data_IF_958565478760
#
_entry.id   IF_958565478760
#
_cell.length_a   1.000
_cell.length_b   1.000
_cell.length_c   1.000
_cell.angle_alpha   90.00
_cell.angle_beta   90.00
_cell.angle_gamma   90.00
#
_symmetry.space_group_name_H-M   'P 1'
#
loop_
_entity.id
_entity.type
_entity.pdbx_description
1 polymer ?
#
# COMPACT_ATOMS: atom_id res chain seq x y z
N UNK A 1 -6.12 -21.93 -3.86
CA UNK A 1 -6.35 -20.93 -3.29
C UNK A 1 -6.81 -20.04 -3.91
N UNK A 2 -7.36 -18.91 -3.71
CA UNK A 2 -7.56 -17.34 -4.31
C UNK A 2 -6.75 -16.61 -3.75
N UNK A 3 -5.59 -15.94 -4.95
CA UNK A 3 -4.18 -14.92 -4.49
C UNK A 3 -4.64 -13.23 -4.38
N UNK A 4 -4.17 -13.14 -3.71
CA UNK A 4 -4.07 -11.42 -3.86
C UNK A 4 -3.31 -11.35 -4.56
N UNK A 5 -4.06 -9.67 -5.70
CA UNK A 5 -2.96 -9.24 -6.21
C UNK A 5 -2.40 -7.55 -6.16
N UNK A 6 -1.03 -7.10 -6.49
CA UNK A 6 -0.82 -6.20 -6.21
C UNK A 6 -0.22 -5.63 -7.26
N UNK A 7 -0.60 -3.90 -7.41
CA UNK A 7 -0.03 -3.50 -8.68
C UNK A 7 0.73 -2.43 -8.26
N UNK A 8 1.77 -2.19 -9.29
CA UNK A 8 2.54 -0.97 -8.76
C UNK A 8 3.83 -0.52 -8.79
N UNK A 9 4.13 0.52 -8.64
CA UNK A 9 5.78 0.43 -8.74
C UNK A 9 6.74 0.01 -8.02
N UNK A 10 8.12 -0.41 -8.42
CA UNK A 10 8.93 -0.78 -7.87
C UNK A 10 9.99 0.05 -8.52
N UNK A 11 11.21 0.34 -7.33
CA UNK A 11 12.50 1.04 -7.67
C UNK A 11 13.54 0.44 -6.61
N UNK A 12 14.48 1.16 -7.53
CA UNK A 12 15.46 1.35 -6.57
C UNK A 12 15.89 2.75 -5.59
N UNK A 13 15.79 2.43 -4.41
CA UNK A 13 15.91 3.80 -3.54
C UNK A 13 17.80 3.58 -3.56
N UNK A 14 18.39 4.66 -3.72
CA UNK A 14 20.00 5.38 -3.95
C UNK A 14 19.92 6.18 -3.19
N UNK A 15 20.70 5.91 -1.78
CA UNK A 15 20.87 6.96 -0.95
C UNK A 15 22.02 7.47 -0.94
N UNK A 16 22.68 8.42 -1.31
CA UNK A 16 24.28 8.32 -1.16
C UNK A 16 25.19 7.36 -2.45
N UNK A 17 25.10 6.00 -1.53
CA UNK A 17 26.05 5.11 -2.40
C UNK A 17 25.01 3.37 -2.00
N UNK A 18 23.96 4.00 -0.91
CA UNK A 18 23.40 2.39 -0.52
C UNK A 18 22.06 2.43 -1.05
N UNK A 19 22.12 1.37 -1.95
CA UNK A 19 20.76 1.05 -2.85
C UNK A 19 20.02 -0.12 -1.86
N UNK A 20 18.58 0.49 -2.09
CA UNK A 20 17.38 -0.43 -1.83
C UNK A 20 16.52 -0.75 -2.80
N UNK A 21 15.69 -2.08 -2.63
CA UNK A 21 14.23 -2.07 -3.04
C UNK A 21 13.32 -1.52 -2.12
N UNK A 22 12.66 -0.64 -3.21
CA UNK A 22 11.44 0.22 -2.64
C UNK A 22 10.03 0.34 -3.67
N UNK A 23 9.25 0.56 -3.26
CA UNK A 23 8.29 0.83 -3.63
C UNK A 23 6.96 0.67 -3.09
N UNK A 24 6.11 1.60 -3.05
CA UNK A 24 4.85 1.17 -1.70
C UNK A 24 3.97 -0.23 -1.93
N UNK A 25 3.36 -0.23 -3.59
CA UNK A 25 2.76 -1.44 -3.49
C UNK A 25 3.96 -2.27 -3.78
N UNK A 26 5.42 -2.66 -3.89
CA UNK A 26 6.14 -3.79 -3.25
C UNK A 26 6.33 -4.11 -2.17
N UNK A 27 6.54 -2.96 -1.37
CA UNK A 27 6.56 -3.28 -0.03
C UNK A 27 5.38 -4.25 0.61
N UNK A 28 3.93 -3.78 0.15
CA UNK A 28 2.65 -4.44 0.68
C UNK A 28 2.81 -5.61 0.23
N UNK A 29 3.06 -5.89 -1.20
CA UNK A 29 3.36 -7.47 -1.60
C UNK A 29 4.37 -8.12 -0.85
N UNK A 30 5.36 -7.61 -0.94
CA UNK A 30 6.44 -8.47 -0.17
C UNK A 30 5.92 -9.14 1.36
N UNK A 31 5.60 -7.74 2.55
CA UNK A 31 4.78 -8.01 3.46
C UNK A 31 3.58 -9.26 4.24
N UNK A 32 2.77 -8.99 2.68
CA UNK A 32 1.86 -10.00 3.01
C UNK A 32 2.75 -11.69 2.51
N UNK A 33 3.53 -11.60 1.52
CA UNK A 33 4.16 -13.02 1.11
C UNK A 33 4.54 -13.24 2.37
N UNK A 34 5.84 -12.44 3.35
CA UNK A 34 6.37 -12.72 4.63
C UNK A 34 5.76 -13.17 5.68
N UNK A 35 4.27 -12.52 5.67
CA UNK A 35 2.83 -12.90 6.16
C UNK A 35 2.33 -14.39 5.80
N UNK A 36 2.67 -14.86 4.94
CA UNK A 36 2.70 -16.37 4.37
C UNK A 36 1.10 -16.41 3.52
N UNK A 37 1.12 -15.30 2.79
CA UNK A 37 0.25 -14.93 1.93
C UNK A 37 0.50 -15.41 0.59
N UNK A 38 -0.54 -15.57 0.24
CA UNK A 38 -0.09 -15.97 -1.62
C UNK A 38 -0.92 -15.02 -2.31
N UNK A 39 0.61 -14.14 -2.92
CA UNK A 39 0.41 -12.98 -3.35
C UNK A 39 1.08 -13.10 -4.91
N UNK A 40 0.24 -12.55 -5.88
CA UNK A 40 0.91 -12.22 -7.12
C UNK A 40 1.52 -10.50 -7.09
N UNK A 41 2.19 -10.08 -7.94
CA UNK A 41 2.91 -8.54 -7.86
C UNK A 41 3.02 -8.61 -9.60
N UNK A 42 1.46 -7.49 -9.96
CA UNK A 42 2.22 -6.63 -11.02
C UNK A 42 2.90 -5.14 -11.39
N UNK A 43 4.52 -5.25 -11.99
CA UNK A 43 4.91 -4.02 -11.73
C UNK A 43 5.43 -3.90 -12.85
N UNK A 44 6.46 -2.75 -13.23
CA UNK A 44 7.15 -2.37 -14.60
C UNK A 44 8.74 -2.37 -14.21
N UNK A 45 9.18 -3.18 -14.97
CA UNK A 45 11.05 -3.52 -14.65
C UNK A 45 11.25 -4.01 -16.09
N UNK A 46 12.82 -3.61 -15.85
CA UNK A 46 13.57 -4.16 -17.19
C UNK A 46 14.47 -5.58 -16.61
N UNK A 47 14.87 -6.42 -17.59
CA UNK A 47 15.79 -7.59 -17.55
C UNK A 47 17.13 -6.98 -17.46
N UNK A 48 17.52 -5.56 -16.24
CA UNK A 48 18.60 -5.37 -16.12
C UNK A 48 19.20 -5.49 -14.44
N UNK A 49 20.10 -5.46 -14.19
CA UNK A 49 20.58 -5.63 -13.08
C UNK A 49 20.01 -5.35 -11.20
N UNK A 50 19.13 -4.26 -11.92
CA UNK A 50 18.18 -3.72 -10.98
C UNK A 50 16.76 -4.48 -11.10
N UNK A 51 16.60 -4.68 -12.02
CA UNK A 51 15.06 -5.34 -11.91
C UNK A 51 15.63 -6.89 -11.80
N UNK A 52 16.58 -7.34 -11.96
CA UNK A 52 16.84 -9.03 -11.41
C UNK A 52 16.46 -8.90 -9.95
N UNK A 53 17.65 -8.01 -8.84
CA UNK A 53 17.13 -7.64 -8.17
C UNK A 53 16.27 -7.47 -7.15
N UNK A 54 15.24 -7.11 -7.89
CA UNK A 54 13.45 -6.74 -7.51
C UNK A 54 12.95 -7.74 -7.69
N UNK A 55 13.24 -8.84 -8.50
CA UNK A 55 12.63 -9.96 -8.55
C UNK A 55 12.91 -10.80 -7.82
N UNK A 56 14.70 -11.12 -7.73
CA UNK A 56 14.87 -11.91 -6.09
C UNK A 56 14.36 -11.14 -5.15
N UNK A 57 14.11 -10.01 -4.67
CA UNK A 57 13.68 -9.70 -3.26
C UNK A 57 12.31 -10.09 -3.01
N UNK A 58 11.30 -9.80 -3.97
CA UNK A 58 10.02 -10.34 -4.27
C UNK A 58 9.81 -12.07 -4.31
N UNK A 59 10.90 -12.72 -4.49
CA UNK A 59 10.53 -14.03 -4.73
C UNK A 59 11.04 -14.47 -3.80
N UNK A 60 12.23 -14.40 -3.22
CA UNK A 60 12.51 -14.34 -1.64
C UNK A 60 11.18 -14.03 -0.96
N UNK A 61 10.31 -13.21 -0.43
CA UNK A 61 9.11 -13.65 0.00
C UNK A 61 7.65 -14.08 -0.34
N UNK A 62 8.17 -15.32 -1.01
CA UNK A 62 7.14 -16.24 -1.58
C UNK A 62 6.30 -15.59 -2.39
N UNK A 63 6.65 -14.27 -3.01
CA UNK A 63 5.51 -13.25 -3.80
C UNK A 63 5.58 -13.78 -5.00
N UNK A 64 4.66 -14.09 -6.00
CA UNK A 64 5.10 -14.21 -7.63
C UNK A 64 4.86 -13.10 -8.28
N UNK A 65 5.99 -12.73 -8.71
CA UNK A 65 6.34 -11.40 -9.64
C UNK A 65 5.61 -12.27 -11.22
N UNK A 66 4.81 -11.46 -11.91
CA UNK A 66 3.74 -11.50 -13.12
C UNK A 66 4.60 -11.49 -14.47
N UNK A 67 4.99 -12.24 -15.37
CA UNK A 67 5.61 -11.99 -16.50
C UNK A 67 5.93 -10.92 -17.27
N UNK A 68 4.26 -10.01 -16.99
CA UNK A 68 3.81 -8.95 -17.57
C UNK A 68 4.57 -7.59 -17.33
N UNK A 69 5.10 -8.21 -15.88
CA UNK A 69 5.87 -6.77 -14.76
C UNK A 69 7.23 -6.87 -16.37
N UNK A 70 7.93 -7.74 -16.99
CA UNK A 70 9.41 -7.71 -17.41
C UNK A 70 9.16 -6.66 -18.94
N UNK A 71 8.94 -5.58 -18.79
CA UNK A 71 8.26 -4.69 -20.42
C UNK A 71 9.67 -3.70 -19.77
N UNK A 72 9.69 -2.83 -19.19
CA UNK A 72 10.50 -1.99 -18.99
C UNK A 72 11.62 -2.17 -20.05
N UNK A 73 12.50 -0.58 -20.56
CA UNK A 73 13.71 -0.75 -21.16
C UNK A 73 14.70 -0.13 -20.01
N UNK A 74 14.59 0.03 -19.03
CA UNK A 74 15.07 0.23 -17.37
C UNK A 74 14.17 0.36 -16.36
N UNK A 75 14.78 -0.23 -15.10
CA UNK A 75 14.08 -0.22 -13.77
C UNK A 75 14.03 1.06 -13.55
N UNK A 76 13.23 1.99 -12.72
CA UNK A 76 13.07 2.58 -12.31
C UNK A 76 13.93 2.79 -10.91
N UNK A 77 14.26 4.29 -10.66
CA UNK A 77 15.36 4.53 -10.07
C UNK A 77 15.23 5.81 -8.92
N UNK A 78 14.68 6.04 -7.77
CA UNK A 78 14.86 7.10 -6.82
C UNK A 78 16.33 7.46 -6.30
N UNK A 79 17.00 8.64 -6.45
CA UNK A 79 18.56 9.21 -5.73
C UNK A 79 17.97 10.32 -5.03
N UNK A 80 18.44 9.96 -3.38
CA UNK A 80 18.03 10.91 -2.78
C UNK A 80 19.65 11.56 -2.32
N UNK A 81 20.05 12.93 -2.60
CA UNK A 81 21.47 13.26 -2.30
C UNK A 81 20.75 14.39 -1.22
N UNK A 82 22.32 14.24 -0.60
CA UNK A 82 22.03 15.23 0.50
C UNK A 82 22.77 16.74 0.55
N UNK A 83 21.62 18.01 0.03
CA UNK A 83 22.69 19.07 -0.52
C UNK A 83 23.55 19.76 0.59
N UNK A 84 24.26 20.99 0.16
CA UNK A 84 25.35 21.73 0.84
C UNK A 84 24.27 21.86 2.29
N UNK A 85 23.22 22.41 2.43
CA UNK A 85 22.27 23.19 2.74
C UNK A 85 21.82 22.08 4.00
N UNK A 86 22.26 20.38 3.92
CA UNK A 86 21.21 19.96 4.41
C UNK A 86 19.67 19.49 4.67
N UNK A 87 19.31 19.65 3.35
CA UNK A 87 18.20 19.49 2.65
C UNK A 87 18.56 18.16 1.53
N UNK A 88 17.39 17.28 1.67
CA UNK A 88 17.39 15.99 1.06
C UNK A 88 16.92 16.44 -0.71
N UNK A 89 17.72 16.29 -1.88
CA UNK A 89 17.31 16.75 -3.23
C UNK A 89 16.89 15.20 -3.51
N UNK A 90 15.60 14.94 -4.23
CA UNK A 90 15.23 13.77 -4.82
C UNK A 90 15.51 13.82 -6.38
N UNK A 91 16.06 12.95 -6.66
CA UNK A 91 15.62 12.85 -8.67
C UNK A 91 15.32 11.72 -8.84
N UNK A 92 14.52 11.56 -9.48
CA UNK A 92 13.66 10.22 -9.48
C UNK A 92 14.03 9.98 -11.21
N UNK A 93 13.98 8.67 -11.48
CA UNK A 93 14.41 8.14 -13.45
C UNK A 93 13.15 7.50 -13.14
N UNK A 94 11.94 7.25 -13.68
CA UNK A 94 10.81 6.50 -13.41
C UNK A 94 9.77 6.54 -14.78
N UNK A 95 10.21 5.55 -15.24
CA UNK A 95 9.19 5.31 -16.43
C UNK A 95 8.14 3.86 -15.47
N UNK A 96 6.94 4.68 -15.67
CA UNK A 96 6.02 3.95 -14.98
C UNK A 96 4.70 3.21 -16.14
N UNK A 97 4.68 2.37 -16.47
CA UNK A 97 3.64 1.50 -17.86
C UNK A 97 3.41 0.20 -16.87
N UNK A 98 2.33 -0.10 -18.12
CA UNK A 98 1.26 -1.22 -17.50
C UNK A 98 1.21 -1.79 -18.72
N UNK A 99 2.20 -3.45 -19.32
CA UNK A 99 1.41 -3.84 -21.01
C UNK A 99 0.77 -4.88 -20.90
N UNK A 100 -0.20 -5.20 -21.13
CA UNK A 100 -1.32 -6.03 -20.99
C UNK A 100 -2.54 -6.00 -20.09
N UNK A 101 -3.37 -7.00 -20.02
CA UNK A 101 -3.90 -7.74 -18.97
C UNK A 101 -3.67 -8.80 -18.20
N UNK A 102 -3.15 -9.03 -17.37
CA UNK A 102 -2.45 -10.31 -16.52
C UNK A 102 -3.51 -11.08 -17.02
N UNK A 103 -3.46 -12.38 -17.45
CA UNK A 103 -4.34 -13.50 -17.37
C UNK A 103 -4.93 -14.14 -16.21
N UNK A 104 -5.09 -13.39 -14.92
CA UNK A 104 -5.34 -13.84 -13.74
C UNK A 104 -6.75 -13.78 -13.56
N UNK A 105 -6.88 -15.08 -13.06
CA UNK A 105 -8.11 -15.68 -12.48
C UNK A 105 -8.55 -14.71 -11.23
N UNK A 106 -9.98 -14.30 -11.47
CA UNK A 106 -10.35 -13.23 -10.99
C UNK A 106 -9.63 -13.37 -9.22
N UNK A 107 -8.65 -12.33 -8.74
CA UNK A 107 -7.78 -12.45 -7.36
C UNK A 107 -8.51 -12.07 -5.93
N UNK A 108 -8.61 -12.99 -5.12
CA UNK A 108 -9.13 -12.10 -3.56
C UNK A 108 -9.21 -10.69 -3.21
N UNK A 109 -8.34 -9.98 -3.62
CA UNK A 109 -8.35 -8.85 -3.71
C UNK A 109 -7.36 -8.15 -4.43
N UNK A 110 -7.58 -7.08 -5.02
CA UNK A 110 -6.13 -6.36 -5.79
C UNK A 110 -6.36 -5.16 -4.69
N UNK A 111 -4.89 -4.62 -4.66
CA UNK A 111 -4.45 -3.31 -4.24
C UNK A 111 -3.57 -2.83 -4.68
N UNK A 112 -3.47 -1.25 -4.71
CA UNK A 112 -2.75 -0.13 -5.49
C UNK A 112 -2.91 1.10 -4.89
N UNK A 113 -2.03 1.80 -5.17
CA UNK A 113 -1.34 3.05 -4.51
C UNK A 113 0.00 3.77 -5.30
N UNK A 114 0.25 5.03 -4.53
CA UNK A 114 1.36 5.84 -4.20
C UNK A 114 1.28 6.20 -5.90
N UNK A 115 2.57 6.37 -6.49
CA UNK A 115 2.93 6.74 -7.64
C UNK A 115 1.99 5.78 -8.77
N UNK A 116 1.50 4.59 -8.91
CA UNK A 116 1.18 4.02 -9.76
C UNK A 116 -0.44 4.37 -9.86
N UNK A 117 -0.77 5.45 -8.51
CA UNK A 117 -2.32 5.94 -8.99
C UNK A 117 -2.57 6.94 -9.79
N UNK A 118 -0.96 7.11 -9.72
CA UNK A 118 -0.92 9.07 -10.20
C UNK A 118 -0.26 9.56 -11.46
N UNK A 119 0.56 8.66 -11.86
CA UNK A 119 1.82 8.84 -12.70
C UNK A 119 1.00 8.22 -14.16
N UNK A 120 1.35 9.13 -15.11
CA UNK A 120 1.29 9.18 -16.84
C UNK A 120 2.29 8.04 -17.26
N UNK A 121 2.14 6.80 -18.06
CA UNK A 121 0.40 6.43 -18.52
C UNK A 121 0.13 5.43 -17.72
N UNK A 122 1.11 4.87 -16.98
CA UNK A 122 0.47 3.51 -16.14
C UNK A 122 -0.59 4.00 -15.45
N UNK A 123 -1.02 4.74 -14.98
CA UNK A 123 -2.13 4.93 -13.86
C UNK A 123 -3.54 5.06 -14.89
N UNK A 124 -3.26 5.28 -15.92
CA UNK A 124 -4.52 5.16 -17.36
C UNK A 124 -4.60 3.32 -17.13
N UNK A 125 -3.88 2.44 -17.04
CA UNK A 125 -3.74 0.96 -16.96
C UNK A 125 -4.27 0.77 -15.81
N UNK A 126 -3.64 1.02 -14.02
CA UNK A 126 -4.09 0.83 -13.02
C UNK A 126 -6.01 1.46 -12.74
N UNK A 127 -6.03 2.39 -13.18
CA UNK A 127 -7.45 2.89 -12.97
C UNK A 127 -8.75 1.25 -13.94
N UNK A 128 -8.17 1.22 -15.46
CA UNK A 128 -9.07 0.12 -16.25
C UNK A 128 -8.79 -1.50 -15.26
N UNK A 129 -7.97 -1.68 -14.93
CA UNK A 129 -7.47 -2.87 -13.93
C UNK A 129 -8.36 -2.72 -12.83
N UNK A 130 -8.27 -1.88 -12.08
CA UNK A 130 -9.53 -1.98 -10.77
C UNK A 130 -10.88 -1.68 -11.45
N UNK A 131 -11.14 -1.32 -12.56
CA UNK A 131 -12.70 -1.50 -13.33
C UNK A 131 -12.94 -2.49 -13.05
N UNK A 132 -11.87 -3.11 -13.75
CA UNK A 132 -12.27 -4.50 -14.09
C UNK A 132 -12.05 -5.50 -13.11
N UNK A 133 -11.22 -5.58 -11.91
CA UNK A 133 -11.49 -6.45 -10.94
C UNK A 133 -12.36 -6.02 -9.90
N UNK A 134 -12.86 -4.67 -9.51
CA UNK A 134 -13.69 -4.18 -9.23
C UNK A 134 -15.01 -5.61 -8.46
N UNK A 135 -16.14 -5.67 -9.36
CA UNK A 135 -16.92 -6.80 -9.88
C UNK A 135 -16.47 -7.87 -8.72
N UNK A 136 -15.53 -8.45 -9.43
CA UNK A 136 -14.78 -10.16 -8.77
C UNK A 136 -13.92 -9.81 -7.41
N UNK A 137 -13.39 -8.97 -7.24
CA UNK A 137 -12.35 -8.96 -5.78
C UNK A 137 -12.54 -7.81 -5.21
N UNK A 138 -12.12 -7.64 -3.85
CA UNK A 138 -12.39 -6.55 -2.75
C UNK A 138 -10.84 -5.85 -3.42
N UNK A 139 -11.65 -4.55 -3.73
CA UNK A 139 -10.80 -3.28 -4.09
C UNK A 139 -9.75 -2.65 -2.71
N UNK A 140 -8.69 -2.29 -2.35
CA UNK A 140 -7.77 -1.92 -1.64
C UNK A 140 -6.68 -0.39 -2.12
N UNK A 141 -6.94 0.54 -1.59
CA UNK A 141 -6.40 1.62 -2.17
C UNK A 141 -5.43 2.66 -1.01
N UNK A 142 -4.10 2.62 -1.21
CA UNK A 142 -3.25 3.47 -0.33
C UNK A 142 -2.47 4.36 -1.39
N UNK A 143 -3.21 6.11 -1.01
CA UNK A 143 -3.09 7.02 -2.04
C UNK A 143 -1.48 7.29 -1.57
N UNK A 144 -0.94 7.53 -0.58
CA UNK A 144 0.81 7.43 -0.33
C UNK A 144 1.57 8.49 -1.08
N UNK A 145 0.64 9.55 -0.97
CA UNK A 145 1.01 10.82 -1.89
C UNK A 145 2.46 11.38 -1.58
N UNK A 146 3.15 11.29 -2.56
CA UNK A 146 4.28 11.65 -3.73
C UNK A 146 4.80 13.25 -3.92
N UNK A 147 4.17 14.06 -3.38
CA UNK A 147 3.81 15.73 -3.72
C UNK A 147 5.07 15.97 -4.99
N UNK A 148 6.45 15.88 -5.12
CA UNK A 148 7.75 15.87 -5.16
C UNK A 148 7.45 14.82 -6.93
N UNK A 149 6.35 14.15 -6.91
CA UNK A 149 6.29 13.39 -8.38
C UNK A 149 4.57 13.90 -8.92
N UNK A 150 4.09 14.62 -8.85
CA UNK A 150 2.83 15.09 -8.78
C UNK A 150 2.78 16.52 -9.32
N UNK A 151 2.77 16.58 -11.35
CA UNK A 151 2.76 18.27 -11.36
C UNK A 151 1.55 18.68 -11.56
N UNK A 152 0.30 18.26 -11.63
CA UNK A 152 -0.95 18.81 -11.53
C UNK A 152 -1.40 18.47 -10.42
N UNK A 153 -1.94 18.54 -9.39
CA UNK A 153 -2.48 18.07 -7.88
C UNK A 153 -3.88 17.71 -8.31
N UNK A 154 -4.37 18.83 -9.43
CA UNK A 154 -5.85 18.60 -9.53
C UNK A 154 -6.74 17.34 -10.13
N UNK A 155 -5.68 17.19 -10.97
CA UNK A 155 -5.62 15.67 -11.84
C UNK A 155 -5.22 14.59 -11.04
N UNK A 156 -4.41 14.74 -10.26
CA UNK A 156 -3.99 13.50 -9.27
C UNK A 156 -4.95 13.21 -8.15
N UNK A 157 -5.65 14.41 -7.70
CA UNK A 157 -6.75 14.17 -6.55
C UNK A 157 -7.88 13.80 -7.21
N UNK A 158 -8.26 13.85 -8.83
CA UNK A 158 -9.71 13.07 -9.42
C UNK A 158 -8.85 11.86 -9.59
N UNK A 159 -7.87 11.27 -9.91
CA UNK A 159 -7.60 9.83 -9.87
C UNK A 159 -7.86 8.99 -9.00
N UNK A 160 -7.23 9.52 -8.37
CA UNK A 160 -7.30 9.37 -6.30
C UNK A 160 -8.55 8.87 -6.51
N UNK A 161 -9.64 9.57 -6.27
CA UNK A 161 -10.97 10.37 -6.12
C UNK A 161 -11.85 8.67 -6.92
N UNK A 162 -11.87 8.61 -8.05
CA UNK A 162 -12.09 7.54 -9.09
C UNK A 162 -11.47 6.13 -8.12
N UNK A 163 -10.20 6.31 -7.84
CA UNK A 163 -9.99 4.70 -7.21
C UNK A 163 -10.89 4.72 -5.63
N UNK A 164 -10.66 5.58 -4.95
CA UNK A 164 -11.56 5.57 -3.89
C UNK A 164 -12.93 5.23 -4.02
N UNK A 165 -13.50 5.91 -4.87
CA UNK A 165 -14.89 5.12 -5.55
C UNK A 165 -14.89 4.03 -5.64
N UNK A 166 -13.93 3.15 -6.27
CA UNK A 166 -13.97 2.07 -6.75
C UNK A 166 -13.22 1.22 -5.19
N UNK A 167 -12.69 1.35 -4.42
CA UNK A 167 -12.61 0.72 -3.39
C UNK A 167 -13.46 0.11 -1.87
N UNK A 168 -13.02 -0.70 -1.58
CA UNK A 168 -13.62 -1.41 -0.29
C UNK A 168 -13.22 -1.10 0.92
N UNK A 169 -12.09 -1.12 0.42
CA UNK A 169 -10.55 -0.36 1.81
C UNK A 169 -9.80 0.87 1.35
N UNK A 170 -9.68 1.69 1.75
CA UNK A 170 -8.71 3.08 1.63
C UNK A 170 -8.00 2.91 3.09
N UNK A 171 -6.61 3.05 2.84
CA UNK A 171 -5.97 3.34 3.93
C UNK A 171 -5.05 4.72 3.62
N UNK A 172 -4.74 5.20 4.54
CA UNK A 172 -4.48 6.78 4.10
C UNK A 172 -3.91 7.98 5.42
N UNK A 173 -2.74 7.88 5.02
CA UNK A 173 -2.09 9.07 6.19
C UNK A 173 -2.78 10.22 6.61
N UNK A 174 -2.48 10.96 7.68
CA UNK A 174 -3.17 12.30 8.12
C UNK A 174 -2.45 13.54 7.24
N UNK A 175 -1.23 13.34 6.81
CA UNK A 175 -0.28 13.67 6.33
C UNK A 175 -0.98 13.83 4.79
N UNK A 176 -1.28 12.56 3.42
CA UNK A 176 -1.48 12.47 3.03
C UNK A 176 -3.60 13.58 2.79
N UNK A 177 -4.16 13.54 3.95
CA UNK A 177 -5.28 14.00 3.93
C UNK A 177 -4.95 15.29 4.04
N UNK A 178 -4.36 15.95 4.61
CA UNK A 178 -3.60 17.51 4.58
C UNK A 178 -3.41 17.93 2.98
N UNK A 179 -2.41 16.84 2.64
CA UNK A 179 -1.93 17.25 1.57
C UNK A 179 -3.48 17.42 0.21
N UNK A 180 -4.46 16.39 0.29
CA UNK A 180 -5.35 16.31 -0.34
C UNK A 180 -6.27 17.63 -0.35
N UNK A 181 -6.67 17.29 1.13
CA UNK A 181 -7.58 18.67 0.85
C UNK A 181 -6.92 19.13 2.80
N UNK A 182 -6.21 20.12 2.52
CA UNK A 182 -5.77 20.62 3.66
C UNK A 182 -7.09 21.93 4.66
N UNK A 183 -8.13 21.50 3.70
CA UNK A 183 -9.09 22.57 4.75
C UNK A 183 -10.47 22.18 5.64
N UNK A 184 -10.37 20.70 5.90
CA UNK A 184 -11.02 19.39 6.32
C UNK A 184 -10.45 19.57 7.11
N UNK A 185 -11.48 18.91 8.78
CA UNK A 185 -10.59 18.09 9.45
C UNK A 185 -10.46 16.67 8.99
N UNK A 186 -9.51 15.70 9.38
CA UNK A 186 -9.10 14.43 9.18
C UNK A 186 -10.19 13.38 8.59
N UNK A 187 -11.31 13.77 10.23
CA UNK A 187 -12.48 12.63 10.17
C UNK A 187 -13.68 13.21 9.41
N UNK A 188 -14.05 14.30 8.83
CA UNK A 188 -14.67 14.61 7.83
C UNK A 188 -14.56 14.44 6.66
N UNK A 189 -13.17 14.30 6.06
CA UNK A 189 -12.68 14.00 5.16
C UNK A 189 -13.05 12.41 4.83
N UNK A 190 -12.75 11.48 6.22
CA UNK A 190 -12.51 10.10 6.23
C UNK A 190 -14.29 9.74 6.24
N UNK A 191 -15.19 10.39 6.56
CA UNK A 191 -16.34 10.21 6.61
C UNK A 191 -17.30 10.53 5.05
N UNK A 192 -16.42 11.71 4.47
CA UNK A 192 -16.95 11.49 3.34
C UNK A 192 -16.62 11.01 2.45
N UNK A 193 -15.28 10.59 2.24
CA UNK A 193 -14.74 9.09 1.46
C UNK A 193 -15.78 7.65 1.41
N UNK A 194 -16.04 7.49 3.25
CA UNK A 194 -16.88 6.08 3.14
C UNK A 194 -18.29 6.44 2.09
N UNK A 195 -18.53 7.33 2.33
CA UNK A 195 -20.25 8.00 1.26
C UNK A 195 -19.88 7.90 0.11
N UNK A 196 -18.49 7.40 -0.52
CA UNK A 196 -18.27 6.98 -1.67
C UNK A 196 -18.06 5.60 -1.68
N UNK A 197 -17.89 4.99 -1.48
CA UNK A 197 -18.11 3.64 -1.81
C UNK A 197 -17.58 2.83 -0.72
N UNK A 198 -16.11 2.98 -0.41
CA UNK A 198 -15.50 2.44 0.50
C UNK A 198 -16.13 1.80 1.69
N UNK A 199 -15.90 0.29 2.36
CA UNK A 199 -16.64 -0.05 3.25
C UNK A 199 -15.68 0.24 4.98
N UNK A 200 -14.36 0.44 4.83
CA UNK A 200 -13.26 1.54 5.62
C UNK A 200 -12.40 1.69 4.92
N UNK A 201 -12.50 3.16 5.74
CA UNK A 201 -11.44 4.39 5.55
C UNK A 201 -10.56 4.36 7.00
N UNK A 202 -9.50 3.70 6.65
CA UNK A 202 -8.54 3.89 7.77
C UNK A 202 -7.62 4.68 7.62
N UNK A 203 -7.15 5.40 8.77
CA UNK A 203 -6.17 6.61 8.74
C UNK A 203 -5.05 6.58 9.65
N UNK A 204 -3.99 6.32 9.24
CA UNK A 204 -2.89 6.30 10.12
C UNK A 204 -2.44 7.95 10.94
N UNK A 205 -1.54 8.03 12.16
CA UNK A 205 -1.82 9.43 12.84
C UNK A 205 -0.45 9.56 13.41
N UNK A 206 0.64 8.88 12.69
CA UNK A 206 1.96 8.79 13.54
C UNK A 206 1.43 8.25 15.07
N UNK A 207 2.61 8.85 15.88
CA UNK A 207 2.15 8.56 17.61
C UNK A 207 0.52 8.75 17.86
N UNK A 208 -0.30 9.57 17.40
CA UNK A 208 -1.23 8.99 17.93
C UNK A 208 -2.67 8.02 17.69
N UNK A 209 -1.61 6.76 16.61
CA UNK A 209 -1.80 5.46 16.54
C UNK A 209 -2.77 5.38 15.17
N UNK A 210 -3.75 4.56 15.02
CA UNK A 210 -4.69 4.65 13.68
C UNK A 210 -6.12 4.76 14.33
N UNK A 211 -7.07 5.42 13.67
CA UNK A 211 -8.98 5.20 13.45
C UNK A 211 -9.25 4.90 12.08
N UNK A 212 -10.18 3.69 12.12
CA UNK A 212 -10.66 3.47 11.28
C UNK A 212 -12.53 3.55 10.91
N UNK A 213 -12.99 4.24 10.11
CA UNK A 213 -14.08 4.67 10.07
C UNK A 213 -15.36 4.05 9.10
N UNK A 214 -16.05 3.35 9.68
CA UNK A 214 -16.94 1.96 8.88
C UNK A 214 -18.79 2.29 9.01
N UNK A 215 -19.15 1.80 8.77
CA UNK A 215 -20.81 2.05 8.82
C UNK A 215 -21.59 1.88 10.35
N UNK A 216 -20.54 0.85 11.34
CA UNK A 216 -20.69 1.06 12.93
C UNK A 216 -20.38 2.35 13.32
N UNK A 217 -19.37 3.15 12.65
CA UNK A 217 -19.02 3.94 13.28
C UNK A 217 -17.21 4.30 13.46
N UNK A 218 -17.22 4.80 14.20
CA UNK A 218 -15.07 4.97 14.12
C UNK A 218 -14.60 4.23 15.45
N UNK A 219 -13.43 3.12 15.03
CA UNK A 219 -12.60 2.49 16.44
C UNK A 219 -11.50 2.98 15.94
N UNK A 220 -10.58 3.01 16.98
CA UNK A 220 -9.20 3.53 17.43
C UNK A 220 -8.14 2.51 18.07
N UNK A 221 -7.36 2.51 17.85
CA UNK A 221 -6.36 2.03 18.19
C UNK A 221 -5.21 2.96 18.55
N UNK A 222 -4.72 2.84 19.74
CA UNK A 222 -3.45 3.85 20.58
C UNK A 222 -1.76 3.38 19.18
N UNK A 223 -1.11 4.04 18.97
CA UNK A 223 0.37 3.45 18.37
C UNK A 223 1.11 2.40 19.37
N UNK A 224 1.65 1.44 18.78
CA UNK A 224 2.59 0.77 19.73
C UNK A 224 3.49 1.21 20.41
N UNK A 225 3.90 1.32 21.26
CA UNK A 225 5.23 2.52 21.58
C UNK A 225 6.41 1.17 20.52
N UNK A 226 7.74 2.05 20.07
CA UNK A 226 8.30 1.28 19.48
C UNK A 226 9.55 2.57 20.07
N UNK A 227 11.15 1.56 19.86
CA UNK A 227 12.26 2.94 19.37
C UNK A 227 12.47 2.75 17.75
N UNK A 228 11.60 4.03 17.44
CA UNK A 228 11.68 4.48 15.82
C UNK A 228 13.19 4.72 15.59
N UNK A 229 13.25 3.99 14.21
CA UNK A 229 14.73 3.86 14.13
C UNK A 229 14.71 4.46 12.72
N UNK A 230 13.69 3.97 11.80
CA UNK A 230 13.09 4.29 10.30
C UNK A 230 11.86 4.47 10.40
N UNK A 231 11.26 5.28 9.59
CA UNK A 231 9.44 5.39 9.14
C UNK A 231 9.27 4.86 8.13
N UNK A 232 10.69 4.44 6.99
CA UNK A 232 10.14 4.02 5.85
C UNK A 232 9.26 2.90 5.93
N UNK A 233 8.32 2.38 4.96
CA UNK A 233 7.33 1.15 4.80
C UNK A 233 6.56 1.19 5.92
N UNK A 234 6.54 2.25 7.24
CA UNK A 234 5.82 2.15 8.23
C UNK A 234 4.07 1.83 7.47
N UNK A 235 3.88 2.73 6.74
CA UNK A 235 2.63 2.39 5.60
C UNK A 235 2.25 1.51 5.29
N UNK A 236 3.35 0.76 4.53
CA UNK A 236 3.13 -0.18 4.09
C UNK A 236 2.38 -1.94 4.53
N UNK A 237 4.02 -1.90 5.90
CA UNK A 237 3.31 -2.47 6.55
C UNK A 237 1.89 -2.74 7.17
N UNK A 238 1.75 -1.45 8.07
CA UNK A 238 0.25 -0.97 8.27
C UNK A 238 -0.64 -1.95 7.36
N UNK A 239 -0.78 -1.54 5.74
CA UNK A 239 -1.30 -1.94 5.08
C UNK A 239 -1.14 -3.56 4.81
N UNK A 240 -0.23 -4.28 5.05
CA UNK A 240 -0.23 -5.68 4.77
C UNK A 240 -0.76 -6.18 6.17
N UNK A 241 -0.63 -5.61 7.21
CA UNK A 241 -1.07 -6.18 8.55
C UNK A 241 -2.46 -6.07 8.43
N UNK A 242 -3.03 -5.23 8.17
CA UNK A 242 -4.66 -5.19 7.86
C UNK A 242 -5.38 -5.90 7.23
N UNK A 243 -4.72 -5.97 5.79
CA UNK A 243 -4.84 -7.04 4.77
C UNK A 243 -5.09 -8.63 5.44
N UNK A 244 -3.83 -8.68 5.72
CA UNK A 244 -3.57 -9.94 6.50
C UNK A 244 -5.11 -10.70 7.99
N UNK A 245 -5.16 -9.25 8.38
CA UNK A 245 -6.13 -9.74 9.50
C UNK A 245 -7.50 -10.07 8.76
N UNK A 246 -7.57 -8.95 7.83
CA UNK A 246 -8.99 -9.20 7.06
C UNK A 246 -9.15 -10.39 6.24
N UNK A 247 -8.03 -10.76 5.53
CA UNK A 247 -8.03 -12.28 4.96
C UNK A 247 -8.41 -13.22 6.29
N UNK A 248 -7.31 -13.47 7.13
CA UNK A 248 -7.80 -14.41 7.96
C UNK A 248 -9.19 -14.46 8.58
N UNK A 249 -10.19 -13.49 8.70
CA UNK A 249 -11.16 -13.36 9.23
C UNK A 249 -12.50 -13.82 7.90
N UNK A 250 -11.68 -13.79 6.67
CA UNK A 250 -12.50 -14.35 5.70
C UNK A 250 -13.61 -13.10 5.01
N UNK A 251 -12.98 -12.14 5.28
CA UNK A 251 -13.79 -11.13 4.78
C UNK A 251 -13.39 -10.30 3.26
N UNK A 252 -12.30 -11.22 2.80
CA UNK A 252 -11.81 -10.20 1.46
C UNK A 252 -12.55 -11.39 0.31
N UNK A 253 -12.44 -10.67 -0.32
CA UNK A 253 -13.41 -11.37 -2.23
C UNK A 253 -14.82 -10.53 -2.29
N UNK A 254 -14.69 -10.47 -3.77
CA UNK A 254 -15.99 -9.45 -4.59
C UNK A 254 -17.34 -10.27 -3.86
N UNK A 255 -17.39 -11.34 -3.70
CA UNK A 255 -18.52 -11.74 -2.96
C UNK A 255 -18.82 -11.79 -1.72
N UNK A 256 -17.61 -11.41 -0.72
CA UNK A 256 -17.81 -10.70 0.76
C UNK A 256 -18.05 -9.30 1.28
N UNK A 257 -17.90 -8.48 -0.12
CA UNK A 257 -18.26 -7.03 -0.22
C UNK A 257 -19.48 -6.99 0.78
N UNK A 258 -20.57 -7.69 1.24
CA UNK A 258 -21.51 -7.26 2.32
C UNK A 258 -21.10 -7.67 3.46
N UNK A 259 -20.39 -8.46 3.59
CA UNK A 259 -19.84 -8.92 5.03
C UNK A 259 -18.91 -7.76 5.59
N UNK A 260 -17.91 -7.45 4.67
CA UNK A 260 -17.06 -6.61 4.80
C UNK A 260 -17.68 -4.91 5.54
N UNK A 261 -18.54 -4.93 4.32
CA UNK A 261 -19.75 -3.53 4.83
C UNK A 261 -20.10 -3.62 6.10
N UNK A 262 -20.42 -4.59 7.06
CA UNK A 262 -20.96 -4.82 8.19
C UNK A 262 -20.28 -5.86 9.19
N UNK A 263 -19.03 -4.92 8.67
CA UNK A 263 -17.76 -5.39 9.91
C UNK A 263 -17.80 -5.00 11.40
N UNK A 264 -17.93 -5.75 12.02
CA UNK A 264 -18.63 -5.51 13.80
C UNK A 264 -17.23 -4.86 14.05
N UNK A 265 -17.21 -3.60 14.83
CA UNK A 265 -16.40 -3.09 16.01
C UNK A 265 -15.13 -3.86 16.18
N UNK A 266 -15.22 -5.06 17.17
CA UNK A 266 -13.89 -5.71 17.90
C UNK A 266 -13.63 -6.44 16.57
N UNK A 267 -13.94 -6.53 15.19
CA UNK A 267 -13.60 -7.41 14.21
C UNK A 267 -12.53 -6.32 13.68
N UNK A 268 -12.72 -5.16 13.38
CA UNK A 268 -11.93 -4.21 12.80
C UNK A 268 -11.31 -3.74 13.67
N UNK A 269 -11.48 -3.35 15.05
CA UNK A 269 -10.42 -3.20 16.42
C UNK A 269 -9.20 -3.84 16.56
N UNK A 270 -9.04 -5.56 16.15
CA UNK A 270 -8.55 -6.42 15.88
C UNK A 270 -7.54 -6.61 14.84
N UNK A 271 -8.35 -6.21 13.79
CA UNK A 271 -6.98 -5.86 12.37
C UNK A 271 -6.70 -4.46 12.34
N UNK A 272 -7.10 -3.53 12.81
CA UNK A 272 -6.43 -1.99 13.21
C UNK A 272 -4.97 -2.45 14.24
N UNK A 273 -5.36 -3.31 15.41
CA UNK A 273 -4.44 -3.47 16.06
C UNK A 273 -3.39 -4.62 16.06
N UNK A 274 -3.98 -5.60 14.75
CA UNK A 274 -2.67 -6.02 14.48
C UNK A 274 -1.86 -5.47 13.00
N UNK A 275 -2.44 -4.50 12.41
CA UNK A 275 -1.67 -3.54 11.22
C UNK A 275 -1.11 -2.38 12.14
N UNK A 276 -1.00 -1.97 13.53
CA UNK A 276 -0.47 -1.41 14.01
C UNK A 276 0.98 -2.13 14.66
N UNK A 277 0.60 -3.30 15.51
CA UNK A 277 1.93 -4.08 15.42
C UNK A 277 3.01 -4.49 14.48
N UNK A 278 2.34 -4.91 13.48
CA UNK A 278 2.98 -4.76 11.75
C UNK A 278 4.25 -3.60 12.08
N UNK A 279 3.06 -2.22 11.63
CA UNK A 279 4.08 -0.71 11.47
C UNK A 279 5.03 -0.95 12.86
N UNK A 280 4.47 -1.05 13.78
CA UNK A 280 5.96 -1.09 14.92
C UNK A 280 7.02 -1.65 14.87
N UNK A 281 6.43 -3.10 14.27
CA UNK A 281 8.21 -3.42 14.10
C UNK A 281 8.79 -3.21 12.76
N UNK A 282 8.18 -2.66 12.08
CA UNK A 282 8.59 -2.24 10.99
C UNK A 282 9.66 -0.75 11.41
N UNK A 283 9.12 0.03 11.86
CA UNK A 283 9.63 1.20 12.43
C UNK A 283 10.86 0.96 13.25
N UNK A 284 10.83 0.01 13.89
CA UNK A 284 12.56 -0.07 14.90
C UNK A 284 13.23 -0.65 14.00
N UNK A 285 13.18 -0.65 12.61
CA UNK A 285 14.46 -1.61 12.34
C UNK A 285 14.64 -0.53 11.02
N UNK A 286 16.06 -0.58 9.92
CA UNK A 286 16.57 0.54 9.29
C UNK A 286 15.45 0.00 7.69
N UNK A 287 15.41 0.73 6.77
CA UNK A 287 14.41 0.62 6.04
C UNK A 287 13.00 -0.18 6.12
N UNK A 288 12.42 -0.53 4.54
CA UNK A 288 11.57 -1.37 4.73
C UNK A 288 11.46 -2.76 5.02
N UNK A 289 11.97 -2.82 6.76
CA UNK A 289 12.16 -4.07 6.87
C UNK A 289 11.03 -5.24 7.24
N UNK A 290 9.61 -5.39 6.79
CA UNK A 290 8.58 -5.90 7.02
C UNK A 290 8.58 -7.17 7.85
N UNK A 291 7.55 -7.32 9.13
CA UNK A 291 7.96 -8.50 10.50
C UNK A 291 7.27 -9.34 8.90
N UNK A 292 8.23 -10.72 9.60
CA UNK A 292 7.51 -12.27 9.02
C UNK A 292 6.25 -12.66 10.09
N UNK A 293 5.51 -14.02 9.95
CA UNK A 293 4.66 -14.20 10.40
C UNK A 293 4.67 -14.29 12.08
N UNK A 294 5.98 -15.03 12.24
CA UNK A 294 6.26 -15.95 13.36
C UNK A 294 6.66 -14.25 14.36
N UNK A 295 7.65 -12.96 13.78
CA UNK A 295 7.87 -12.16 14.65
C UNK A 295 6.41 -11.24 14.82
N UNK A 296 5.56 -10.92 14.05
CA UNK A 296 3.94 -10.64 14.25
C UNK A 296 3.35 -11.20 14.99
N UNK A 297 3.24 -12.88 15.14
CA UNK A 297 2.16 -13.30 16.19
C UNK A 297 3.52 -12.89 17.48
N UNK A 298 4.39 -13.34 17.62
CA UNK A 298 5.13 -13.30 18.63
C UNK A 298 5.18 -11.79 19.58
N UNK A 299 4.71 -11.01 18.65
CA UNK A 299 4.71 -9.17 19.14
C UNK A 299 3.06 -9.32 19.77
N UNK A 300 2.37 -9.74 18.98
CA UNK A 300 0.80 -9.98 19.11
C UNK A 300 -0.03 -10.73 20.61
N UNK A 301 1.29 -11.52 21.51
CA UNK A 301 0.87 -12.19 22.17
C UNK A 301 1.89 -10.93 23.45
N UNK A 302 2.60 -10.54 23.54
CA UNK A 302 3.34 -9.80 24.36
C UNK A 302 2.71 -8.60 24.98
N UNK A 303 1.61 -8.41 24.48
CA UNK A 303 0.98 -7.18 25.05
C UNK A 303 -0.51 -8.15 25.93
#
# INVERSE_FOLDING_TARGET
MSRGLVIGESLIDIVESDEHVGGSPLNVAVGLGRLGRDVDFLTHIAEDSYGRRISDYVEAAAVRLLPESRTAERTATARSTIAEDGSAEYAFDLDWRLSGTPPVAPPLFVHTGSIAAVKDPGCLAVAALIDAYHVSATVTFDPNVRPSLIDDRDLAIARMEHLIERSDIVKVSEEDLRWIDPTRPTEQIAQTWLGLGPAIVAVTMAERGAAAFCAAGVVRVPTRAARVVDTVGAGDSFMAGLLDALWGSGLLGGDRRGALARIEPEALTAALHRASVASALTVARAGADLPDRATLNAAMHSD
#
